data_IF_911344994408
#
_entry.id   IF_911344994408
#
_cell.length_a   1.000
_cell.length_b   1.000
_cell.length_c   1.000
_cell.angle_alpha   90.00
_cell.angle_beta   90.00
_cell.angle_gamma   90.00
#
_symmetry.space_group_name_H-M   'P 1'
#
loop_
_entity.id
_entity.type
_entity.pdbx_description
1 polymer ?
#
# COMPACT_ATOMS: atom_id res chain seq x y z
N UNK A 1 12.63 1.67 8.36
CA UNK A 1 11.68 2.06 6.91
C UNK A 1 10.22 2.06 7.30
N UNK A 2 9.42 2.82 6.09
CA UNK A 2 8.27 2.78 6.45
C UNK A 2 7.43 1.95 6.40
N UNK A 3 7.87 0.86 5.12
CA UNK A 3 7.20 -0.86 5.33
C UNK A 3 7.22 -1.13 5.96
N UNK A 4 8.36 -1.50 7.24
CA UNK A 4 8.38 -2.43 8.65
C UNK A 4 7.38 -1.43 9.46
N UNK A 5 7.01 -0.43 9.30
CA UNK A 5 6.08 -0.18 10.18
C UNK A 5 5.19 -0.58 9.37
N UNK A 6 4.47 -1.48 8.69
CA UNK A 6 3.11 -2.35 8.06
C UNK A 6 3.31 -3.30 9.18
N UNK A 7 3.84 -3.92 9.46
CA UNK A 7 3.71 -5.15 10.35
C UNK A 7 3.20 -4.82 11.98
N UNK A 8 3.02 -3.38 12.47
CA UNK A 8 2.51 -3.01 13.71
C UNK A 8 1.24 -2.11 13.09
N UNK A 9 1.38 -1.45 12.11
CA UNK A 9 0.48 -0.39 11.78
C UNK A 9 -0.10 -0.87 10.30
N UNK A 10 -0.92 -1.62 9.91
CA UNK A 10 -1.38 -2.37 8.62
C UNK A 10 -1.81 -1.52 7.89
N UNK A 11 -2.42 -0.55 8.71
CA UNK A 11 -3.72 0.10 8.22
C UNK A 11 -2.96 2.12 7.89
N UNK A 12 -1.76 2.14 8.04
CA UNK A 12 -1.12 3.20 7.94
C UNK A 12 -1.27 4.08 7.06
N UNK A 13 -1.41 3.48 5.46
CA UNK A 13 -1.53 4.17 4.41
C UNK A 13 -3.16 4.99 3.90
N UNK A 14 -3.48 5.83 3.46
CA UNK A 14 -4.81 5.88 3.42
C UNK A 14 -5.76 4.75 1.99
N UNK A 15 -6.90 4.18 2.04
CA UNK A 15 -7.29 3.39 1.28
C UNK A 15 -7.44 3.92 -0.27
N UNK A 16 -7.09 3.75 -1.09
CA UNK A 16 -7.56 4.46 -2.90
C UNK A 16 -8.64 3.68 -3.37
N UNK A 17 -9.89 3.35 -2.60
CA UNK A 17 -10.76 2.52 -3.33
C UNK A 17 -11.00 3.27 -5.16
N UNK A 18 -10.59 4.63 -5.49
CA UNK A 18 -10.74 4.62 -6.92
C UNK A 18 -9.68 4.15 -7.62
N UNK A 19 -8.93 3.46 -7.03
CA UNK A 19 -7.76 2.60 -8.20
C UNK A 19 -8.35 1.02 -8.15
N UNK A 20 -8.71 0.93 -6.58
CA UNK A 20 -9.28 -0.60 -6.24
C UNK A 20 -9.39 -0.24 -4.74
N UNK A 21 -11.00 -1.25 -4.71
CA UNK A 21 -11.79 -1.02 -3.36
C UNK A 21 -10.35 -1.25 -1.79
N UNK A 22 -10.06 -1.91 -2.50
CA UNK A 22 -8.87 -3.03 -0.94
C UNK A 22 -7.66 -1.58 -0.95
N UNK A 23 -7.28 -1.32 -2.02
CA UNK A 23 -5.77 -0.94 -2.22
C UNK A 23 -5.61 -0.02 -1.01
N UNK A 24 -4.57 0.30 -0.49
CA UNK A 24 -3.48 1.15 0.31
C UNK A 24 -3.16 1.83 -0.10
N UNK A 25 -1.77 3.22 -0.33
CA UNK A 25 -0.49 3.55 -0.91
C UNK A 25 -0.12 3.98 0.62
N UNK A 26 1.19 3.49 0.61
CA UNK A 26 2.19 3.99 1.51
C UNK A 26 3.54 5.04 0.80
N UNK A 27 3.67 6.09 1.09
CA UNK A 27 4.69 7.19 0.16
C UNK A 27 5.75 6.59 1.21
N UNK A 28 6.79 6.04 0.57
CA UNK A 28 8.53 6.06 0.93
C UNK A 28 9.33 6.44 -0.12
N UNK A 29 9.34 7.69 -0.26
CA UNK A 29 9.83 8.74 -1.00
C UNK A 29 11.64 8.44 -1.26
N UNK A 30 11.79 7.33 -2.54
CA UNK A 30 11.25 8.13 -4.18
C UNK A 30 9.96 7.09 -4.33
N UNK A 31 9.58 6.49 -3.59
CA UNK A 31 8.56 4.72 -4.10
C UNK A 31 7.20 5.37 -3.59
N UNK A 32 6.31 4.21 -4.06
CA UNK A 32 5.23 4.44 -3.44
C UNK A 32 4.73 2.72 -3.51
N UNK A 33 4.10 2.45 -2.06
CA UNK A 33 4.37 1.38 -1.62
C UNK A 33 2.45 1.25 -1.62
N UNK A 34 2.30 0.27 -2.81
CA UNK A 34 0.76 -0.70 -3.23
C UNK A 34 0.67 -1.71 -2.25
N UNK A 35 -0.76 -1.68 -1.90
CA UNK A 35 -0.78 -2.99 -0.89
C UNK A 35 -2.14 -3.02 -0.45
N UNK A 36 -3.05 -4.23 0.27
CA UNK A 36 -3.53 -4.52 1.14
C UNK A 36 -3.81 -5.42 2.31
N UNK A 37 -4.62 -5.02 2.67
CA UNK A 37 -4.81 -5.68 3.92
C UNK A 37 -5.75 -7.40 3.95
N UNK A 38 -5.74 -7.90 4.79
CA UNK A 38 -6.10 -9.67 4.57
C UNK A 38 -6.58 -9.97 6.49
N UNK A 39 -7.79 -9.50 6.42
CA UNK A 39 -9.28 -8.96 5.90
C UNK A 39 -8.64 -7.43 5.61
N UNK A 40 -9.43 -6.98 4.45
CA UNK A 40 -9.60 -5.59 4.30
C UNK A 40 -10.91 -4.95 4.99
N UNK A 41 -10.66 -4.99 6.40
CA UNK A 41 -11.71 -4.52 7.48
C UNK A 41 -10.89 -2.88 7.74
N UNK A 42 -11.36 -2.24 7.98
CA UNK A 42 -11.38 -0.82 8.98
C UNK A 42 -11.06 -0.75 10.15
N UNK A 43 -11.43 -2.12 11.08
CA UNK A 43 -10.77 -2.12 12.31
C UNK A 43 -10.74 -3.88 12.56
N UNK A 44 -10.34 -4.28 13.57
CA UNK A 44 -9.64 -5.73 13.51
C UNK A 44 -8.79 -6.14 13.47
N UNK A 45 -8.09 -7.16 13.74
CA UNK A 45 -6.90 -7.96 13.40
C UNK A 45 -6.66 -8.17 12.01
N UNK A 46 -5.63 -7.65 11.58
CA UNK A 46 -4.99 -7.99 10.17
C UNK A 46 -3.99 -9.30 10.05
N UNK A 47 -4.74 -10.25 9.27
CA UNK A 47 -3.73 -11.59 9.14
C UNK A 47 -1.96 -11.31 8.50
N UNK A 48 -3.15 -10.37 7.44
CA UNK A 48 -1.16 -10.41 6.59
C UNK A 48 -1.69 -8.94 5.56
N UNK A 49 -0.28 -8.33 5.52
CA UNK A 49 -0.49 -7.45 4.36
C UNK A 49 0.36 -7.84 2.94
N UNK A 50 -0.61 -7.81 2.03
CA UNK A 50 0.29 -7.98 0.63
C UNK A 50 0.61 -6.97 0.23
N UNK A 51 1.90 -6.88 0.16
CA UNK A 51 2.43 -6.02 -1.07
C UNK A 51 1.76 -5.82 -2.66
N UNK A 52 1.29 -5.10 -3.65
CA UNK A 52 1.09 -5.16 -4.43
C UNK A 52 2.07 -5.14 -5.61
N UNK A 53 2.45 -3.97 -5.31
CA UNK A 53 3.60 -3.16 -6.30
C UNK A 53 4.31 -2.45 -5.25
N UNK A 54 5.65 -2.18 -5.99
CA UNK A 54 6.16 -0.47 -5.70
C UNK A 54 6.76 -0.39 -6.53
N UNK A 55 6.46 1.40 -7.05
CA UNK A 55 6.31 1.93 -8.03
C UNK A 55 7.48 2.96 -7.38
N UNK A 56 8.86 3.17 -8.35
CA UNK A 56 9.50 4.26 -8.28
C UNK A 56 9.14 5.55 -8.77
N UNK A 57 8.23 6.64 -7.97
CA UNK A 57 8.30 7.45 -8.22
C UNK A 57 8.72 8.54 -9.47
N UNK A 58 10.08 8.20 -9.14
CA UNK A 58 11.27 8.81 -10.54
C UNK A 58 10.96 8.37 -11.71
N UNK A 59 10.35 6.95 -11.81
CA UNK A 59 9.89 6.40 -13.47
C UNK A 59 8.78 6.86 -13.87
N UNK A 60 8.92 7.93 -14.62
CA UNK A 60 7.83 7.78 -15.96
C UNK A 60 6.65 6.78 -15.64
N UNK A 61 5.24 6.55 -14.85
CA UNK A 61 4.25 5.58 -14.77
C UNK A 61 3.84 5.60 -16.28
N UNK A 62 3.80 6.52 -17.17
CA UNK A 62 3.74 5.83 -19.45
C UNK A 62 4.57 5.14 -19.52
N UNK A 63 5.81 4.43 -18.91
CA UNK A 63 6.67 3.92 -19.45
C UNK A 63 5.64 2.25 -19.69
N UNK A 64 4.67 2.38 -18.76
CA UNK A 64 4.24 0.75 -17.93
C UNK A 64 3.12 0.50 -18.61
N UNK A 65 2.44 1.43 -19.37
CA UNK A 65 0.92 1.30 -20.00
C UNK A 65 1.12 0.62 -21.47
#
# INVERSE_FOLDING_TARGET
>A
MRVEQLAGQPRLGPRRAEIRPTLRILVEAPHLILYETIPDTDAGPVETVRIVAVIDGRRDPLTWI
#
